data_IF_144473089560
#
_entry.id   IF_144473089560
#
_cell.length_a   1.000
_cell.length_b   1.000
_cell.length_c   1.000
_cell.angle_alpha   90.00
_cell.angle_beta   90.00
_cell.angle_gamma   90.00
#
_symmetry.space_group_name_H-M   'P 1'
#
loop_
_entity.id
_entity.type
_entity.pdbx_description
1 polymer ?
#
# COMPACT_ATOMS: atom_id res chain seq x y z
N UNK A 1 10.64 5.16 -30.36
CA UNK A 1 10.13 5.16 -29.19
C UNK A 1 10.56 6.57 -28.20
N UNK A 2 9.25 6.86 -27.72
CA UNK A 2 9.40 8.09 -26.10
C UNK A 2 9.70 7.16 -25.12
N UNK A 3 11.01 7.37 -24.31
CA UNK A 3 11.43 6.58 -22.99
C UNK A 3 10.44 6.95 -22.03
N UNK A 4 10.86 6.11 -21.09
CA UNK A 4 9.53 5.83 -19.84
C UNK A 4 10.57 6.53 -18.31
N UNK A 5 10.58 7.06 -17.82
CA UNK A 5 10.92 7.61 -16.46
C UNK A 5 10.81 6.73 -15.48
N UNK A 6 9.67 6.10 -15.33
CA UNK A 6 8.89 4.86 -13.97
C UNK A 6 8.89 4.05 -15.09
N UNK A 7 9.13 2.75 -14.72
CA UNK A 7 8.59 1.44 -14.90
C UNK A 7 7.84 1.02 -13.54
N UNK A 8 6.81 0.48 -13.90
CA UNK A 8 6.18 -0.49 -12.75
C UNK A 8 5.68 -1.81 -13.36
N UNK A 9 6.27 -2.76 -12.64
CA UNK A 9 5.56 -4.02 -12.86
C UNK A 9 4.58 -4.68 -11.75
N UNK A 10 3.39 -4.87 -12.25
CA UNK A 10 2.35 -5.24 -11.46
C UNK A 10 1.04 -3.77 -11.33
N UNK A 11 -0.30 -4.44 -11.97
CA UNK A 11 -1.02 -3.54 -11.84
C UNK A 11 -2.19 -3.60 -10.19
N UNK A 12 -1.77 -3.94 -9.63
CA UNK A 12 -2.24 -4.15 -7.75
C UNK A 12 -2.03 -2.43 -7.66
N UNK A 13 -2.93 -2.19 -6.30
CA UNK A 13 -3.05 -1.32 -5.18
C UNK A 13 -1.41 -0.71 -5.21
N UNK A 14 -0.61 -0.95 -4.86
CA UNK A 14 0.85 -0.58 -4.73
C UNK A 14 1.67 0.16 -5.98
N UNK A 15 1.47 -0.96 -6.53
CA UNK A 15 1.47 -0.64 -8.62
C UNK A 15 1.05 0.83 -8.83
N UNK A 16 -0.25 1.03 -8.79
CA UNK A 16 -0.90 1.98 -9.36
C UNK A 16 -1.23 3.00 -8.39
N UNK A 17 -1.04 2.91 -7.38
CA UNK A 17 -0.92 3.80 -5.83
C UNK A 17 0.43 4.67 -6.45
N UNK A 18 1.62 3.84 -6.80
CA UNK A 18 2.91 4.36 -6.66
C UNK A 18 2.96 5.29 -8.21
N UNK A 19 2.72 4.25 -9.36
CA UNK A 19 1.79 5.07 -10.66
C UNK A 19 1.16 6.85 -10.48
N UNK A 20 -0.06 6.56 -9.95
CA UNK A 20 -0.63 7.81 -9.66
C UNK A 20 0.48 9.20 -9.17
N UNK A 21 0.88 8.54 -8.20
CA UNK A 21 2.11 9.93 -7.25
C UNK A 21 3.34 10.11 -8.15
N UNK A 22 3.47 9.65 -8.93
CA UNK A 22 4.87 9.71 -9.79
C UNK A 22 4.23 10.33 -11.23
N UNK A 23 3.30 10.20 -11.69
CA UNK A 23 2.74 10.58 -13.02
C UNK A 23 2.66 12.25 -13.34
N UNK A 24 3.15 13.01 -12.12
CA UNK A 24 3.05 14.36 -12.45
C UNK A 24 4.87 15.01 -12.55
N UNK A 25 5.51 13.51 -12.55
CA UNK A 25 6.73 13.96 -12.28
C UNK A 25 7.91 13.02 -13.89
N UNK A 26 6.92 12.24 -14.00
CA UNK A 26 7.75 11.85 -15.53
C UNK A 26 6.30 10.61 -15.98
N UNK A 27 6.59 9.97 -17.10
CA UNK A 27 6.24 9.03 -18.40
C UNK A 27 6.22 7.84 -17.15
N UNK A 28 5.26 7.10 -17.17
CA UNK A 28 5.15 5.52 -16.46
C UNK A 28 4.56 4.74 -17.13
N UNK A 29 5.40 3.12 -17.11
CA UNK A 29 5.03 2.55 -17.84
C UNK A 29 4.77 1.52 -17.10
N UNK A 30 3.77 1.22 -17.13
CA UNK A 30 3.09 -0.04 -16.57
C UNK A 30 2.82 -1.11 -17.08
N UNK A 31 3.22 -2.56 -16.80
CA UNK A 31 3.50 -3.68 -17.23
C UNK A 31 2.48 -4.85 -15.97
N UNK A 32 1.75 -5.47 -16.76
CA UNK A 32 0.77 -6.59 -16.15
C UNK A 32 0.98 -7.98 -16.41
N UNK A 33 0.73 -8.92 -16.29
CA UNK A 33 0.45 -9.93 -16.29
C UNK A 33 -0.77 -10.18 -17.19
N UNK A 34 -1.87 -9.73 -16.55
CA UNK A 34 -2.80 -9.94 -17.56
C UNK A 34 -3.95 -8.93 -17.79
N UNK A 35 -4.43 -8.96 -17.81
CA UNK A 35 -5.83 -8.07 -17.97
C UNK A 35 -5.05 -6.67 -17.05
N UNK A 36 -6.05 -5.24 -17.25
CA UNK A 36 -5.44 -4.23 -16.32
C UNK A 36 -6.16 -4.22 -15.15
N UNK A 37 -6.95 -5.17 -14.97
CA UNK A 37 -8.38 -5.25 -14.21
C UNK A 37 -8.27 -6.32 -13.40
N UNK A 38 -7.04 -7.13 -13.72
CA UNK A 38 -6.97 -8.15 -12.67
C UNK A 38 -5.89 -8.16 -12.44
N UNK A 39 -6.05 -8.61 -10.90
CA UNK A 39 -4.89 -8.39 -9.89
C UNK A 39 -6.14 -9.05 -8.46
N UNK A 40 -5.16 -9.77 -7.26
CA UNK A 40 -5.90 -9.87 -5.93
C UNK A 40 -6.12 -8.82 -5.36
N UNK A 41 -6.26 -7.72 -5.62
CA UNK A 41 -6.43 -6.27 -5.06
C UNK A 41 -7.88 -6.13 -5.01
N UNK A 42 -8.18 -7.04 -6.79
CA UNK A 42 -9.77 -6.75 -6.79
C UNK A 42 -10.79 -7.61 -6.15
N UNK A 43 -9.89 -8.87 -5.76
CA UNK A 43 -11.07 -9.68 -4.53
C UNK A 43 -10.65 -9.35 -3.63
N UNK A 44 -10.29 -8.06 -3.04
CA UNK A 44 -10.00 -8.01 -1.55
C UNK A 44 -11.31 -7.67 -1.13
N UNK A 45 -12.24 -8.44 -0.03
CA UNK A 45 -13.51 -8.45 0.78
C UNK A 45 -13.43 -7.70 1.82
N UNK A 46 -12.52 -8.10 2.33
CA UNK A 46 -12.53 -7.25 3.59
C UNK A 46 -12.62 -5.87 3.79
N UNK A 47 -11.52 -5.34 3.94
CA UNK A 47 -11.11 -3.43 4.66
C UNK A 47 -10.23 -3.36 4.41
N UNK A 48 -9.58 -1.88 5.01
CA UNK A 48 -8.46 -1.46 5.27
C UNK A 48 -8.65 -1.63 6.48
N UNK A 49 -7.56 -1.88 7.59
CA UNK A 49 -7.18 -1.37 8.63
C UNK A 49 -6.56 0.12 8.59
N UNK A 50 -7.46 1.26 9.32
CA UNK A 50 -6.46 2.35 9.49
C UNK A 50 -7.44 2.94 11.41
N UNK A 51 -6.36 3.81 12.28
CA UNK A 51 -7.19 4.48 13.12
C UNK A 51 -7.58 5.66 12.41
N UNK A 52 -8.94 5.15 12.46
CA UNK A 52 -9.87 6.27 12.01
C UNK A 52 -10.55 7.16 12.87
N UNK A 53 -11.35 6.32 14.12
CA UNK A 53 -11.75 6.64 15.46
C UNK A 53 -10.89 7.31 16.26
N UNK A 54 -11.74 8.03 17.28
CA UNK A 54 -11.26 8.85 18.40
C UNK A 54 -11.31 7.78 19.58
N UNK A 55 -12.21 6.79 19.70
CA UNK A 55 -12.12 5.45 20.57
C UNK A 55 -10.62 4.58 20.26
N UNK A 56 -10.15 4.73 19.06
CA UNK A 56 -8.75 3.86 18.63
C UNK A 56 -7.68 4.71 18.73
N UNK A 57 -6.30 3.81 19.53
CA UNK A 57 -5.30 4.40 19.10
C UNK A 57 -4.22 4.17 18.23
N UNK A 58 -3.10 4.73 17.82
CA UNK A 58 -1.55 4.48 17.55
C UNK A 58 -1.48 2.70 17.74
N UNK A 59 -0.85 3.41 19.36
CA UNK A 59 -0.58 2.39 19.80
C UNK A 59 -0.75 1.12 20.17
N UNK A 60 -2.49 1.05 19.91
CA UNK A 60 -3.33 -0.14 20.02
C UNK A 60 -2.99 -1.05 18.77
N UNK A 61 -3.24 -0.41 17.52
CA UNK A 61 -3.03 -1.13 16.80
C UNK A 61 -1.29 -1.58 16.50
N UNK A 62 -0.53 -0.78 16.73
CA UNK A 62 0.80 -1.14 16.53
C UNK A 62 0.90 -2.33 17.16
N UNK A 63 0.34 -2.21 18.88
CA UNK A 63 0.72 -3.39 19.66
C UNK A 63 -0.09 -4.93 19.07
N UNK A 64 -1.61 -4.94 18.77
CA UNK A 64 -1.98 -5.57 18.02
C UNK A 64 -1.05 -6.60 16.42
N UNK A 65 -1.00 -5.13 15.88
CA UNK A 65 0.31 -5.97 14.82
C UNK A 65 1.46 -6.89 14.94
N UNK A 66 2.54 -5.76 16.30
CA UNK A 66 3.41 -6.91 16.51
C UNK A 66 2.74 -8.01 17.22
N UNK A 67 1.83 -8.01 17.97
CA UNK A 67 1.52 -9.28 18.74
C UNK A 67 1.04 -10.57 17.43
N UNK A 68 0.70 -9.88 16.94
CA UNK A 68 0.06 -10.87 15.90
C UNK A 68 1.46 -11.45 14.28
N UNK A 69 2.13 -10.98 15.01
CA UNK A 69 3.65 -10.72 13.71
C UNK A 69 4.41 -11.65 14.60
N UNK A 70 4.73 -12.14 15.75
CA UNK A 70 5.13 -13.26 16.42
C UNK A 70 6.54 -13.04 16.84
N UNK A 71 6.71 -11.93 16.88
CA UNK A 71 8.27 -11.00 17.20
C UNK A 71 8.80 -10.82 16.01
N UNK A 72 8.61 -11.37 14.72
CA UNK A 72 9.16 -11.57 13.37
C UNK A 72 8.44 -10.36 12.46
N UNK A 73 7.84 -8.85 13.33
CA UNK A 73 7.83 -8.12 12.49
C UNK A 73 9.00 -6.86 13.01
N UNK A 74 9.70 -5.80 11.91
CA UNK A 74 10.46 -4.85 12.21
C UNK A 74 9.45 -3.74 13.23
N UNK A 75 9.72 -3.56 13.88
CA UNK A 75 8.58 -2.53 14.69
C UNK A 75 8.58 -0.49 14.36
N UNK A 76 9.59 -0.38 13.92
CA UNK A 76 9.90 0.60 13.23
C UNK A 76 8.96 1.11 12.03
N UNK A 77 8.86 -0.39 11.18
CA UNK A 77 7.99 -0.37 9.95
C UNK A 77 6.37 -0.36 10.29
N UNK A 78 6.08 -1.26 11.33
CA UNK A 78 4.89 -1.13 11.80
C UNK A 78 4.28 -0.19 11.86
N UNK A 79 5.44 0.73 12.93
CA UNK A 79 4.35 2.18 13.33
C UNK A 79 4.54 2.98 12.19
N UNK A 80 5.49 2.86 11.75
CA UNK A 80 5.30 3.99 9.88
C UNK A 80 4.13 3.75 9.25
N UNK A 81 4.35 2.58 9.32
CA UNK A 81 2.76 2.13 8.38
C UNK A 81 1.27 2.52 8.69
N UNK A 82 1.25 2.17 10.20
CA UNK A 82 0.05 2.50 10.98
C UNK A 82 -0.34 4.09 11.33
N UNK A 83 0.63 4.72 11.22
CA UNK A 83 1.00 6.35 11.65
C UNK A 83 0.58 7.11 9.89
N UNK A 84 0.56 6.19 9.55
CA UNK A 84 0.80 6.89 8.24
C UNK A 84 -0.84 6.93 7.64
N UNK A 85 -1.33 5.29 7.87
CA UNK A 85 -2.79 4.95 7.46
C UNK A 85 -3.83 5.73 7.18
N UNK A 86 -4.24 6.67 8.29
CA UNK A 86 -5.32 7.48 7.94
C UNK A 86 -5.30 8.78 6.97
N UNK A 87 -4.11 9.41 6.68
CA UNK A 87 -3.79 10.26 6.13
C UNK A 87 -3.48 9.83 4.42
N UNK A 88 -3.10 8.49 3.88
CA UNK A 88 -2.91 8.11 2.87
C UNK A 88 -4.04 7.48 1.39
#
# INVERSE_FOLDING_TARGET
MKPFDFLVLGSGIAGLSFALKVAPRGRVAIITKKDRAESNTNYAQGGIAAVTSQEDSFELHVRDTLTAGAGLCNEKVVRTIIEEGPAR
#
